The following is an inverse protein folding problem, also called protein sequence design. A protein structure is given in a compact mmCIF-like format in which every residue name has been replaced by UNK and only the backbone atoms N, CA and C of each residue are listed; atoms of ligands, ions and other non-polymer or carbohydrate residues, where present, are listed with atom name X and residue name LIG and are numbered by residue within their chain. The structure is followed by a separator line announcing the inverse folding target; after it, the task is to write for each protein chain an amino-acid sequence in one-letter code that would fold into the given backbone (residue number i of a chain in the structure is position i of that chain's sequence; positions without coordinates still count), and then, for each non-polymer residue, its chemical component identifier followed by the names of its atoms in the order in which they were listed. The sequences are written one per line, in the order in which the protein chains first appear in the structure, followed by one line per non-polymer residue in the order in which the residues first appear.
data_IF_358033396899
#
_entry.id   IF_358033396899
#
_cell.length_a   1.000
_cell.length_b   1.000
_cell.length_c   1.000
_cell.angle_alpha   90.00
_cell.angle_beta   90.00
_cell.angle_gamma   90.00
#
_symmetry.space_group_name_H-M   'P 1'
#
loop_
_entity.id
_entity.type
_entity.pdbx_description
1 polymer ?
#
# COMPACT_ATOMS: atom_id res chain seq x y z
N UNK A 1 14.93 2.10 6.19
CA UNK A 1 13.18 2.31 6.46
C UNK A 1 12.47 1.05 6.08
N UNK A 2 12.48 0.72 4.52
CA UNK A 2 12.42 -0.29 4.36
C UNK A 2 12.84 -1.91 4.70
N UNK A 3 13.23 -2.00 4.94
CA UNK A 3 14.02 -3.25 5.77
C UNK A 3 13.56 -3.80 7.01
N UNK A 4 13.17 -2.22 7.83
CA UNK A 4 12.77 -1.90 9.11
C UNK A 4 11.00 -2.32 9.11
N UNK A 5 10.44 -1.67 7.93
CA UNK A 5 9.01 -2.52 7.83
C UNK A 5 9.17 -4.00 7.32
N UNK A 6 9.42 -4.50 6.71
CA UNK A 6 9.48 -5.93 6.94
C UNK A 6 10.14 -6.90 7.70
N UNK A 7 10.66 -6.05 8.74
CA UNK A 7 10.59 -7.18 9.96
C UNK A 7 9.91 -6.90 10.86
N UNK A 8 8.78 -6.00 10.31
CA UNK A 8 7.27 -6.29 10.83
C UNK A 8 6.51 -7.11 10.27
N UNK A 9 6.25 -8.33 11.18
CA UNK A 9 5.26 -9.51 10.41
C UNK A 9 3.53 -8.83 9.38
N UNK A 10 3.14 -7.94 10.10
CA UNK A 10 1.49 -7.74 9.53
C UNK A 10 2.27 -7.19 8.16
N UNK A 11 3.26 -6.02 8.36
CA UNK A 11 3.81 -5.38 6.88
C UNK A 11 3.96 -6.43 6.11
N UNK A 12 5.18 -7.95 6.42
CA UNK A 12 5.25 -8.18 5.56
C UNK A 12 4.12 -8.97 5.24
N UNK A 13 2.69 -9.32 5.87
CA UNK A 13 1.86 -10.20 5.37
C UNK A 13 0.80 -9.27 4.27
N UNK A 14 0.61 -7.97 4.35
CA UNK A 14 0.62 -7.26 3.91
C UNK A 14 1.06 -7.20 2.35
N UNK A 15 2.13 -7.45 2.23
CA UNK A 15 3.62 -6.86 1.48
C UNK A 15 3.15 -8.03 0.28
N UNK A 16 3.30 -9.49 1.30
CA UNK A 16 3.07 -10.90 0.37
C UNK A 16 1.67 -11.06 -0.54
N UNK A 17 0.72 -10.64 0.52
CA UNK A 17 -0.67 -10.58 -0.13
C UNK A 17 -0.74 -9.82 -1.28
N UNK A 18 -0.65 -8.36 -1.17
CA UNK A 18 -0.63 -7.10 -2.49
C UNK A 18 0.56 -8.03 -3.37
N UNK A 19 1.05 -8.44 -3.11
CA UNK A 19 2.35 -9.21 -4.21
C UNK A 19 1.76 -10.65 -5.10
N UNK A 20 1.20 -11.38 -4.28
CA UNK A 20 0.85 -12.71 -4.62
C UNK A 20 -0.33 -12.43 -5.38
N UNK A 21 -1.40 -11.06 -4.92
CA UNK A 21 -2.23 -11.19 -5.71
C UNK A 21 -2.23 -10.00 -7.30
N UNK A 22 -1.36 -9.45 -7.05
CA UNK A 22 -0.94 -9.11 -8.14
C UNK A 22 -0.84 -9.30 -9.77
N UNK A 23 0.19 -10.55 -8.90
CA UNK A 23 0.71 -11.44 -10.05
C UNK A 23 -0.17 -12.71 -10.68
N UNK A 24 -1.13 -12.81 -9.75
CA UNK A 24 -2.20 -14.78 -10.16
C UNK A 24 -3.42 -13.88 -10.57
N UNK A 25 -3.97 -12.46 -10.21
CA UNK A 25 -5.17 -11.26 -10.53
C UNK A 25 -5.74 -11.72 -11.93
N UNK A 26 -6.54 -11.93 -12.26
CA UNK A 26 -6.99 -11.22 -14.12
C UNK A 26 -6.68 -9.88 -14.35
N UNK A 27 -6.94 -9.32 -15.20
CA UNK A 27 -6.31 -7.92 -15.49
C UNK A 27 -7.96 -7.00 -15.21
N UNK A 28 -9.00 -7.63 -15.17
CA UNK A 28 -10.01 -7.19 -14.91
C UNK A 28 -9.86 -7.25 -13.43
N UNK A 29 -10.00 -8.17 -12.75
CA UNK A 29 -9.83 -8.04 -11.29
C UNK A 29 -8.72 -7.00 -10.40
N UNK A 30 -7.55 -7.58 -11.27
CA UNK A 30 -6.10 -6.54 -11.12
C UNK A 30 -6.90 -5.25 -11.12
N UNK A 31 -7.48 -4.53 -12.37
CA UNK A 31 -8.15 -3.34 -12.39
C UNK A 31 -9.10 -3.10 -11.46
N UNK A 32 -9.82 -3.26 -10.89
CA UNK A 32 -10.97 -3.43 -10.16
C UNK A 32 -10.12 -3.22 -9.03
N UNK A 33 -9.16 -3.86 -8.18
CA UNK A 33 -8.46 -3.72 -7.11
C UNK A 33 -7.60 -2.52 -7.29
N UNK A 34 -6.89 -2.51 -8.36
CA UNK A 34 -6.29 -0.96 -8.01
C UNK A 34 -7.32 0.09 -7.94
N UNK A 35 -8.13 0.33 -8.50
CA UNK A 35 -9.60 1.41 -8.09
C UNK A 35 -9.56 1.44 -6.83
N UNK A 36 -9.76 0.20 -5.97
CA UNK A 36 -9.93 0.35 -4.92
C UNK A 36 -8.79 0.88 -4.06
N UNK A 37 -7.50 0.25 -4.01
CA UNK A 37 -6.33 0.40 -3.27
C UNK A 37 -6.06 1.70 -3.48
N UNK A 38 -6.53 2.34 -4.91
CA UNK A 38 -6.33 3.64 -5.24
C UNK A 38 -7.17 4.86 -4.00
N UNK A 39 -8.81 4.42 -4.23
CA UNK A 39 -9.31 5.16 -3.30
C UNK A 39 -8.39 5.20 -1.53
N UNK A 40 -8.29 3.38 -1.01
CA UNK A 40 -7.82 3.94 -0.19
C UNK A 40 -6.47 4.63 0.12
N UNK A 41 -5.56 4.56 -0.57
CA UNK A 41 -4.42 5.31 -0.55
C UNK A 41 -4.98 6.78 -0.54
N UNK A 42 -5.92 7.62 -1.16
CA UNK A 42 -6.46 8.60 -0.98
C UNK A 42 -6.96 8.45 0.57
N UNK A 43 -7.57 8.13 0.81
CA UNK A 43 -8.20 8.58 2.34
C UNK A 43 -6.89 8.35 3.61
N UNK A 44 -6.25 7.09 2.91
CA UNK A 44 -5.19 7.44 3.72
C UNK A 44 -4.24 8.64 4.06
N UNK A 45 -4.37 9.66 2.67
CA UNK A 45 -3.55 10.66 2.61
C UNK A 45 -4.24 11.79 2.88
N UNK A 46 -5.44 11.77 2.87
CA UNK A 46 -6.23 12.78 3.65
C UNK A 46 -6.34 13.55 4.50
N UNK A 47 -5.61 12.70 5.69
CA UNK A 47 -5.02 14.07 6.72
C UNK A 47 -3.49 13.66 7.13
N UNK A 48 -2.39 13.64 5.86
CA UNK A 48 -1.31 13.32 6.13
C UNK A 48 -0.96 14.29 7.35
N UNK A 49 -1.21 15.89 7.09
CA UNK A 49 -0.28 16.41 8.24
C UNK A 49 -0.85 16.14 9.53
N UNK A 50 -2.09 15.44 10.09
CA UNK A 50 -2.16 15.41 11.27
C UNK A 50 -1.36 14.20 12.11
N UNK A 51 -1.04 13.44 10.81
CA UNK A 51 0.28 11.96 11.48
C UNK A 51 1.80 12.68 10.60
N UNK A 52 2.02 13.59 10.57
CA UNK A 52 3.32 14.36 9.89
C UNK A 52 4.40 13.99 11.20
N UNK A 53 4.31 14.18 12.68
CA UNK A 53 5.24 14.57 13.49
C UNK A 53 4.84 12.59 14.21
N UNK A 54 3.90 11.93 13.91
CA UNK A 54 3.84 10.13 14.26
C UNK A 54 4.72 9.21 13.09
N UNK A 55 6.14 9.53 13.30
CA UNK A 55 6.52 8.91 12.16
C UNK A 55 6.68 7.31 12.21
N UNK A 56 6.00 6.91 13.07
CA UNK A 56 5.33 4.99 12.78
C UNK A 56 4.32 4.98 11.85
N UNK A 57 3.28 6.15 11.93
CA UNK A 57 2.04 5.97 10.83
C UNK A 57 2.22 6.67 9.49
N UNK A 58 3.27 7.84 9.40
CA UNK A 58 3.69 8.34 8.28
C UNK A 58 4.17 7.64 7.47
N UNK A 59 5.71 7.02 8.32
CA UNK A 59 6.13 5.99 7.36
C UNK A 59 5.37 4.62 7.07
N UNK A 60 4.58 3.83 8.10
CA UNK A 60 3.80 3.14 7.38
C UNK A 60 2.85 3.44 5.96
N UNK A 61 2.34 4.21 6.17
CA UNK A 61 1.66 5.01 5.15
C UNK A 61 2.11 5.12 3.73
N UNK A 62 3.04 5.89 3.77
CA UNK A 62 4.21 5.57 2.69
C UNK A 62 4.46 4.32 2.24
N UNK A 63 5.29 3.44 3.21
CA UNK A 63 5.17 2.36 2.66
C UNK A 63 4.27 1.24 1.87
N UNK A 64 3.30 1.26 2.34
CA UNK A 64 1.92 1.01 2.04
C UNK A 64 1.85 1.58 0.03
N UNK A 65 1.73 2.97 0.22
CA UNK A 65 1.14 3.61 -0.61
C UNK A 65 2.56 3.24 -2.17
N UNK A 66 3.49 3.03 -1.47
CA UNK A 66 4.53 2.81 -2.74
C UNK A 66 4.47 1.21 -3.37
N UNK A 67 4.06 0.31 -2.68
CA UNK A 67 3.27 -1.02 -2.57
C UNK A 67 2.48 -1.05 -3.77
N UNK A 68 1.32 -0.25 -3.19
CA UNK A 68 -0.11 0.15 -3.94
C UNK A 68 0.53 0.22 -5.41
N UNK A 69 1.18 1.44 -5.74
CA UNK A 69 2.11 2.17 -6.57
C UNK A 69 2.39 1.47 -7.67
N UNK A 70 3.39 0.51 -7.01
CA UNK A 70 4.20 -0.21 -8.04
C UNK A 70 3.43 -1.60 -8.69
N UNK A 71 2.85 -2.11 -7.43
CA UNK A 71 1.68 -2.89 -7.80
C UNK A 71 0.97 -3.23 -8.71
N UNK A 72 -0.05 -1.85 -8.46
CA UNK A 72 -1.74 -1.45 -8.93
C UNK A 72 -1.32 -0.18 -9.43
N UNK A 73 -0.96 0.10 -10.91
CA UNK A 73 -0.82 1.51 -11.43
C UNK A 73 -2.73 1.75 -12.20
N UNK A 74 -2.90 2.48 -11.65
CA UNK A 74 -4.08 3.12 -12.32
C UNK A 74 -3.75 3.79 -13.32
N UNK A 75 -4.39 3.18 -14.76
CA UNK A 75 -4.19 3.70 -15.60
C UNK A 75 -5.23 5.22 -16.00
#
# INVERSE_FOLDING_TARGET
MQRTKLSNERMQQIATTLFMHSELASVGIHNARAKSLGALRRRMDRHTDYYRECAPVSTSFDFIGRMVSGWYPID
#
